data_IF_487647580450
#
_entry.id   IF_487647580450
#
_cell.length_a   1.000
_cell.length_b   1.000
_cell.length_c   1.000
_cell.angle_alpha   90.00
_cell.angle_beta   90.00
_cell.angle_gamma   90.00
#
_symmetry.space_group_name_H-M   'P 1'
#
loop_
_entity.id
_entity.type
_entity.pdbx_description
1 polymer ?
#
# COMPACT_ATOMS: atom_id res chain seq x y z
N UNK A 1 19.03 9.86 2.15
CA UNK A 1 18.25 9.76 3.54
C UNK A 1 17.01 9.40 3.69
N UNK A 2 15.80 9.48 2.64
CA UNK A 2 14.86 9.16 2.68
C UNK A 2 14.47 7.53 3.02
N UNK A 3 15.71 6.74 2.21
CA UNK A 3 15.35 5.42 2.03
C UNK A 3 15.29 4.44 4.04
N UNK A 4 16.23 5.39 4.66
CA UNK A 4 16.86 4.66 5.93
C UNK A 4 15.40 4.90 6.74
N UNK A 5 14.65 6.25 6.79
CA UNK A 5 13.30 6.81 7.47
C UNK A 5 12.45 6.17 7.50
N UNK A 6 12.19 5.35 5.57
CA UNK A 6 11.23 4.73 4.82
C UNK A 6 11.40 3.42 5.18
N UNK A 7 12.85 2.71 5.59
CA UNK A 7 13.05 1.39 6.00
C UNK A 7 12.48 0.63 7.42
N UNK A 8 12.13 1.82 8.23
CA UNK A 8 11.57 1.86 9.18
C UNK A 8 9.73 1.34 9.17
N UNK A 9 9.00 1.54 8.57
CA UNK A 9 7.81 1.80 8.07
C UNK A 9 7.45 0.97 7.19
N UNK A 10 9.00 0.37 6.30
CA UNK A 10 8.47 -0.75 5.40
C UNK A 10 8.79 -1.67 6.28
N UNK A 11 9.53 -1.63 7.17
CA UNK A 11 10.00 -2.83 8.09
C UNK A 11 8.45 -3.35 9.02
N UNK A 12 7.77 -2.35 9.38
CA UNK A 12 6.80 -2.64 9.97
C UNK A 12 5.62 -3.24 9.03
N UNK A 13 5.39 -2.36 7.68
CA UNK A 13 4.70 -3.50 7.21
C UNK A 13 4.85 -4.87 6.41
N UNK A 14 5.90 -5.36 5.60
CA UNK A 14 6.54 -6.51 6.02
C UNK A 14 6.26 -7.52 7.03
N UNK A 15 6.40 -7.15 8.58
CA UNK A 15 6.27 -7.75 9.45
C UNK A 15 4.35 -8.27 9.40
N UNK A 16 3.87 -7.15 9.19
CA UNK A 16 2.49 -7.10 9.47
C UNK A 16 2.21 -8.49 8.06
N UNK A 17 2.17 -8.16 6.81
CA UNK A 17 2.03 -8.86 5.56
C UNK A 17 2.79 -10.07 5.74
N UNK A 18 3.70 -10.64 6.55
CA UNK A 18 4.68 -11.69 6.52
C UNK A 18 3.07 -12.66 7.47
N UNK A 19 3.18 -11.71 8.74
CA UNK A 19 2.20 -12.50 9.73
C UNK A 19 0.82 -13.29 9.47
N UNK A 20 0.80 -12.39 8.39
CA UNK A 20 -0.36 -12.73 7.23
C UNK A 20 -0.52 -13.74 5.56
N UNK A 21 0.80 -13.89 6.05
CA UNK A 21 1.12 -14.66 4.68
C UNK A 21 0.88 -14.13 3.29
N UNK A 22 0.39 -12.81 3.75
CA UNK A 22 0.56 -11.94 2.27
C UNK A 22 1.76 -11.19 1.17
N UNK A 23 2.83 -11.44 1.91
CA UNK A 23 3.87 -10.93 0.98
C UNK A 23 4.84 -12.31 0.56
N UNK A 24 5.44 -12.09 -0.95
CA UNK A 24 6.03 -13.23 -1.15
C UNK A 24 7.46 -12.53 -0.97
N UNK A 25 8.03 -11.77 -0.07
CA UNK A 25 8.94 -11.33 0.62
C UNK A 25 9.03 -11.32 2.09
N UNK A 26 10.44 -11.62 2.26
CA UNK A 26 10.89 -10.98 3.58
C UNK A 26 12.19 -10.44 3.86
N UNK A 27 11.97 -10.10 4.98
CA UNK A 27 13.19 -9.06 5.90
C UNK A 27 14.23 -10.29 6.27
N UNK A 28 15.33 -9.45 5.66
CA UNK A 28 16.73 -10.34 6.59
C UNK A 28 17.01 -9.34 7.16
N UNK A 29 17.05 -9.09 8.53
CA UNK A 29 17.33 -8.29 9.92
C UNK A 29 18.53 -8.64 9.84
N UNK A 30 19.66 -9.24 9.83
CA UNK A 30 21.19 -8.63 9.83
C UNK A 30 21.91 -8.08 8.64
N UNK A 31 20.85 -7.83 7.48
CA UNK A 31 21.46 -7.13 6.24
C UNK A 31 20.13 -5.95 6.02
N UNK A 32 19.36 -5.99 6.78
CA UNK A 32 18.47 -4.86 6.88
C UNK A 32 17.79 -4.61 4.74
N UNK A 33 17.82 -5.85 4.28
CA UNK A 33 17.03 -5.81 2.89
C UNK A 33 16.16 -6.91 2.71
N UNK A 34 15.36 -6.31 1.64
CA UNK A 34 14.04 -7.35 1.55
C UNK A 34 14.53 -8.34 0.39
N UNK A 35 14.68 -10.10 0.50
CA UNK A 35 14.57 -10.61 0.46
C UNK A 35 13.23 -11.38 -0.75
N UNK A 36 13.47 -12.21 -1.96
CA UNK A 36 12.65 -12.94 -2.43
C UNK A 36 12.61 -14.16 -1.38
N UNK A 37 11.55 -14.95 -1.45
CA UNK A 37 11.35 -16.13 -1.07
C UNK A 37 11.62 -17.25 -1.91
N UNK A 38 11.81 -18.13 -1.36
CA UNK A 38 12.30 -19.29 -3.09
C UNK A 38 11.07 -19.56 -3.67
N UNK A 39 10.95 -19.44 -4.62
CA UNK A 39 9.91 -20.10 -5.84
C UNK A 39 9.08 -21.46 -5.35
N UNK A 40 8.30 -22.09 -4.90
CA UNK A 40 7.80 -23.31 -4.54
C UNK A 40 7.89 -23.15 -3.14
N UNK A 41 8.16 -22.94 -2.32
CA UNK A 41 8.26 -22.61 -1.36
C UNK A 41 6.24 -22.52 -0.64
N UNK A 42 6.24 -23.41 0.68
CA UNK A 42 4.95 -23.32 0.96
C UNK A 42 4.46 -21.89 1.12
N UNK A 43 5.04 -21.26 1.93
CA UNK A 43 4.35 -19.25 1.78
C UNK A 43 4.38 -18.64 0.62
N UNK A 44 5.26 -18.56 -0.52
CA UNK A 44 5.08 -18.40 -1.96
C UNK A 44 3.77 -18.71 -2.64
N UNK A 45 3.32 -20.37 -2.39
CA UNK A 45 2.41 -21.23 -2.48
C UNK A 45 0.85 -20.48 -1.95
N UNK A 46 0.72 -20.30 -0.64
CA UNK A 46 -0.42 -19.80 0.29
C UNK A 46 -0.35 -18.58 -0.48
N UNK A 47 0.67 -17.38 -0.58
CA UNK A 47 0.47 -16.09 -1.06
C UNK A 47 -0.43 -16.43 -2.58
N UNK A 48 0.78 -17.40 -3.43
CA UNK A 48 0.14 -17.31 -4.47
C UNK A 48 -2.17 -17.49 -5.00
N UNK A 49 -2.23 -18.50 -3.74
CA UNK A 49 -3.49 -19.28 -3.69
C UNK A 49 -4.27 -17.86 -2.78
N UNK A 50 -4.03 -17.05 -2.14
CA UNK A 50 -4.64 -15.73 -1.39
C UNK A 50 -4.40 -15.07 -2.39
N UNK A 51 -4.11 -14.44 -3.88
CA UNK A 51 -4.10 -13.43 -4.89
C UNK A 51 -5.13 -14.07 -5.76
N UNK A 52 -4.92 -15.29 -6.16
CA UNK A 52 -6.03 -15.90 -7.06
C UNK A 52 -7.97 -15.89 -6.47
N UNK A 53 -7.72 -16.34 -4.97
CA UNK A 53 -9.09 -16.21 -4.52
C UNK A 53 -9.06 -14.57 -4.32
N UNK A 54 -8.27 -13.62 -3.78
CA UNK A 54 -8.48 -12.53 -4.18
C UNK A 54 -9.14 -11.47 -5.13
N UNK A 55 -8.69 -12.45 -6.67
CA UNK A 55 -8.70 -12.28 -8.14
C UNK A 55 -10.35 -12.52 -8.22
N UNK A 56 -10.56 -14.02 -7.81
CA UNK A 56 -11.83 -13.93 -7.62
C UNK A 56 -12.96 -13.34 -7.03
N UNK A 57 -12.82 -13.16 -6.22
CA UNK A 57 -13.43 -11.92 -5.34
C UNK A 57 -13.59 -10.73 -5.60
N UNK A 58 -12.62 -9.99 -6.24
CA UNK A 58 -12.79 -8.58 -7.21
C UNK A 58 -13.72 -8.42 -8.36
N UNK A 59 -13.28 -10.28 -8.89
CA UNK A 59 -14.47 -10.70 -10.14
C UNK A 59 -15.71 -10.68 -10.12
N UNK A 60 -15.78 -11.24 -8.49
CA UNK A 60 -17.35 -11.16 -8.00
C UNK A 60 -17.80 -9.86 -8.13
N UNK A 61 -16.99 -8.69 -6.94
CA UNK A 61 -17.58 -7.51 -7.44
C UNK A 61 -18.06 -6.66 -8.64
N UNK A 62 -16.69 -7.02 -9.41
CA UNK A 62 -17.05 -6.30 -10.81
C UNK A 62 -18.52 -6.85 -11.86
N UNK A 63 -18.18 -8.24 -11.39
CA UNK A 63 -20.28 -8.79 -11.67
C UNK A 63 -21.01 -8.77 -11.41
N UNK A 64 -21.10 -8.19 -10.24
CA UNK A 64 -22.33 -7.96 -9.37
C UNK A 64 -22.89 -6.38 -9.76
N UNK A 65 -21.66 -5.74 -9.56
CA UNK A 65 -21.60 -4.21 -9.98
C UNK A 65 -22.39 -3.99 -11.74
N UNK A 66 -21.66 -4.90 -12.55
CA UNK A 66 -22.53 -4.66 -14.17
C UNK A 66 -23.59 -5.75 -14.57
N UNK A 67 -24.18 -6.57 -13.64
CA UNK A 67 -24.94 -6.94 -13.52
C UNK A 67 -26.20 -7.41 -12.57
N UNK A 68 -26.01 -6.52 -11.33
CA UNK A 68 -26.24 -6.85 -10.21
C UNK A 68 -27.62 -6.31 -10.09
N UNK A 69 -28.93 -6.80 -9.76
CA UNK A 69 -30.00 -6.24 -9.59
C UNK A 69 -30.48 -4.27 -8.87
N UNK A 70 -29.10 -3.95 -8.31
CA UNK A 70 -29.11 -3.33 -6.92
C UNK A 70 -29.79 -2.01 -7.56
N UNK A 71 -29.75 -0.98 -6.50
CA UNK A 71 -30.17 0.09 -6.91
C UNK A 71 -29.32 1.27 -7.68
N UNK A 72 -29.67 1.95 -8.02
CA UNK A 72 -28.33 2.61 -9.07
C UNK A 72 -27.39 3.89 -8.18
N UNK A 73 -28.03 3.75 -6.98
CA UNK A 73 -27.08 5.02 -6.07
C UNK A 73 -26.13 4.20 -5.32
N UNK A 74 -26.67 2.60 -5.15
CA UNK A 74 -26.33 1.42 -4.42
C UNK A 74 -24.67 1.34 -5.45
N UNK A 75 -24.94 1.05 -6.83
CA UNK A 75 -23.75 1.29 -7.74
C UNK A 75 -22.89 2.09 -7.86
N UNK A 76 -23.24 3.11 -8.12
CA UNK A 76 -22.65 4.33 -8.09
C UNK A 76 -21.91 4.41 -6.62
N UNK A 77 -22.05 3.97 -5.34
CA UNK A 77 -21.28 4.00 -4.11
C UNK A 77 -19.97 2.76 -4.38
N UNK A 78 -20.50 1.39 -5.08
CA UNK A 78 -19.62 0.61 -5.46
C UNK A 78 -18.94 0.73 -6.54
N UNK A 79 -19.44 1.89 -7.73
CA UNK A 79 -18.27 2.19 -8.77
C UNK A 79 -17.17 3.23 -7.55
N UNK A 80 -16.93 3.68 -6.80
CA UNK A 80 -15.90 4.30 -6.45
C UNK A 80 -15.00 3.52 -5.35
N UNK A 81 -15.33 2.03 -5.14
CA UNK A 81 -14.95 1.04 -4.35
C UNK A 81 -14.20 0.54 -5.06
N UNK A 82 -14.80 -0.59 -6.00
CA UNK A 82 -14.30 -1.57 -6.79
C UNK A 82 -13.21 -1.20 -7.45
N UNK A 83 -12.71 -0.40 -7.89
CA UNK A 83 -11.54 0.27 -8.92
C UNK A 83 -10.54 -0.17 -7.93
N UNK A 84 -10.77 0.22 -6.90
CA UNK A 84 -9.42 0.30 -5.69
C UNK A 84 -9.47 -1.06 -5.78
N UNK A 85 -10.30 -2.08 -5.33
CA UNK A 85 -9.89 -3.16 -5.11
C UNK A 85 -9.07 -4.30 -6.53
N UNK A 86 -9.73 -3.54 -7.57
CA UNK A 86 -8.75 -3.91 -9.23
C UNK A 86 -7.46 -3.75 -8.92
N UNK A 87 -7.28 -1.92 -8.88
CA UNK A 87 -5.62 -1.77 -9.12
C UNK A 87 -5.06 -1.74 -7.95
N UNK A 88 -5.48 -2.95 -6.39
CA UNK A 88 -4.72 -3.06 -5.69
C UNK A 88 -4.25 -4.41 -5.57
N UNK A 89 -5.69 -5.15 -6.29
CA UNK A 89 -5.07 -6.71 -6.89
C UNK A 89 -4.18 -6.93 -8.24
N UNK A 90 -4.06 -5.92 -9.25
CA UNK A 90 -3.54 -5.99 -10.65
C UNK A 90 -1.88 -5.67 -9.97
N UNK A 91 -1.62 -4.49 -8.80
CA UNK A 91 -0.76 -4.29 -8.17
C UNK A 91 0.20 -5.63 -7.25
N UNK A 92 -1.10 -6.37 -6.43
CA UNK A 92 -0.51 -7.60 -6.23
C UNK A 92 0.04 -8.51 -6.71
N UNK A 93 -0.48 -8.74 -8.42
CA UNK A 93 0.20 -9.39 -9.66
C UNK A 93 1.48 -9.70 -9.64
N UNK A 94 1.73 -7.84 -10.58
CA UNK A 94 2.58 -7.39 -10.31
C UNK A 94 3.66 -7.35 -9.23
N UNK A 95 3.26 -7.14 -8.00
CA UNK A 95 4.52 -7.61 -6.72
C UNK A 95 4.87 -8.95 -6.89
N UNK A 96 3.61 -9.83 -7.16
CA UNK A 96 4.67 -11.39 -7.40
C UNK A 96 5.63 -11.51 -8.26
N UNK A 97 5.47 -10.80 -9.20
CA UNK A 97 6.27 -11.41 -10.41
C UNK A 97 7.19 -10.39 -10.58
N UNK A 98 7.23 -9.07 -10.54
CA UNK A 98 8.62 -8.33 -10.42
C UNK A 98 9.23 -7.92 -9.63
N UNK A 99 10.72 -7.78 -9.52
CA UNK A 99 11.96 -8.20 -8.58
C UNK A 99 12.43 -6.30 -8.38
N UNK A 100 11.92 -5.88 -9.44
CA UNK A 100 12.74 -4.43 -10.07
C UNK A 100 12.67 -3.54 -8.86
N UNK A 101 11.55 -3.46 -8.32
CA UNK A 101 11.08 -2.68 -7.20
C UNK A 101 11.95 -2.79 -5.78
N UNK A 102 11.86 -4.34 -5.74
CA UNK A 102 12.53 -4.69 -4.27
C UNK A 102 14.43 -4.20 -4.70
N UNK A 103 14.68 -4.55 -5.90
CA UNK A 103 16.13 -4.46 -6.45
C UNK A 103 16.43 -2.79 -6.13
N UNK A 104 15.82 -1.97 -6.66
CA UNK A 104 15.93 -0.72 -6.55
C UNK A 104 15.55 0.28 -5.09
N UNK A 105 14.83 -0.65 -4.26
CA UNK A 105 14.75 -0.33 -3.06
C UNK A 105 16.02 -0.52 -1.96
N UNK A 106 16.47 -2.04 -2.04
CA UNK A 106 17.46 -2.24 -1.66
C UNK A 106 19.26 -1.70 -2.28
N UNK A 107 19.23 -1.28 -3.34
CA UNK A 107 19.97 -0.55 -3.82
C UNK A 107 20.53 0.49 -3.68
N UNK A 108 19.21 1.60 -3.36
CA UNK A 108 19.02 2.88 -2.77
C UNK A 108 19.87 2.93 -1.06
N UNK A 109 19.12 1.68 -0.20
CA UNK A 109 19.54 1.43 1.06
C UNK A 109 20.68 1.24 1.13
N UNK A 110 21.41 0.43 0.05
CA UNK A 110 22.82 -0.18 0.29
C UNK A 110 23.79 0.98 0.04
N UNK A 111 23.07 2.11 -1.11
CA UNK A 111 23.71 3.11 -1.19
C UNK A 111 23.67 4.64 -0.18
N UNK A 112 22.81 4.31 0.25
CA UNK A 112 22.17 5.79 1.63
C UNK A 112 23.40 4.76 3.02
N UNK A 113 24.04 3.40 3.07
CA UNK A 113 24.07 2.92 3.90
C UNK A 113 25.76 3.56 3.55
N UNK A 114 26.25 2.99 2.25
CA UNK A 114 27.83 3.15 1.96
C UNK A 114 28.54 4.74 2.00
N UNK A 115 27.34 5.81 1.77
CA UNK A 115 27.32 7.59 2.01
C UNK A 115 27.68 7.79 3.24
N UNK A 116 26.32 7.21 4.35
CA UNK A 116 26.46 7.50 5.62
C UNK A 116 27.83 7.28 6.20
N UNK A 117 28.22 6.10 5.69
CA UNK A 117 29.68 5.12 6.16
C UNK A 117 31.21 6.50 5.94
N UNK A 118 31.11 7.00 4.57
CA UNK A 118 32.11 7.79 4.34
C UNK A 118 32.13 9.19 4.53
N UNK A 119 30.80 9.55 4.25
CA UNK A 119 30.69 11.06 4.69
C UNK A 119 29.74 10.45 5.93
N UNK A 120 30.44 10.96 7.34
CA UNK A 120 30.08 10.95 8.85
C UNK A 120 29.07 12.36 8.60
N UNK A 121 27.88 12.35 9.12
CA UNK A 121 26.46 13.22 8.78
C UNK A 121 27.26 14.31 9.62
N UNK A 122 27.55 15.22 9.18
CA UNK A 122 27.56 16.34 10.07
C UNK A 122 25.87 16.90 10.18
N UNK A 123 25.68 16.76 11.37
CA UNK A 123 23.88 16.84 11.33
C UNK A 123 23.09 17.76 10.56
N UNK A 124 22.73 16.58 9.81
CA UNK A 124 21.85 16.94 8.45
C UNK A 124 20.38 17.21 8.98
N UNK A 125 20.41 18.77 8.78
CA UNK A 125 19.00 19.04 9.31
C UNK A 125 17.87 18.19 8.49
N UNK A 126 16.91 18.10 9.17
CA UNK A 126 15.74 17.25 8.06
C UNK A 126 15.01 18.27 7.28
N UNK A 127 14.77 18.13 6.31
CA UNK A 127 14.06 19.04 5.82
C UNK A 127 12.74 19.23 5.80
N UNK A 128 11.68 20.18 5.85
CA UNK A 128 10.16 20.45 5.76
C UNK A 128 9.59 18.84 4.58
N UNK A 129 10.30 18.76 3.61
CA UNK A 129 9.76 17.87 2.81
C UNK A 129 9.42 16.57 3.39
N UNK A 130 11.09 15.95 3.73
CA UNK A 130 10.86 14.74 4.43
C UNK A 130 10.27 14.48 5.46
N UNK A 131 9.74 15.47 6.45
CA UNK A 131 8.85 15.14 7.58
C UNK A 131 7.65 15.46 7.33
N UNK A 132 7.10 16.04 5.87
CA UNK A 132 5.24 15.36 5.12
C UNK A 132 5.55 13.91 5.20
N UNK A 133 6.12 13.24 4.04
CA UNK A 133 6.49 11.97 3.68
C UNK A 133 6.52 10.86 5.25
N UNK A 134 7.24 11.89 6.05
CA UNK A 134 7.66 10.98 7.16
C UNK A 134 5.76 10.90 7.60
N UNK A 135 5.04 11.83 7.61
CA UNK A 135 3.56 11.69 8.28
C UNK A 135 3.04 11.44 7.34
N UNK A 136 2.86 11.20 6.14
CA UNK A 136 2.19 10.57 4.93
C UNK A 136 2.29 8.94 5.31
N UNK A 137 3.79 8.34 5.60
CA UNK A 137 3.76 7.18 6.29
C UNK A 137 2.96 6.46 7.06
N UNK A 138 3.11 7.57 8.11
CA UNK A 138 2.61 7.16 9.33
C UNK A 138 1.17 6.89 9.34
N UNK A 139 0.29 7.79 8.49
CA UNK A 139 -0.91 7.58 8.24
C UNK A 139 -1.16 6.50 7.08
N UNK A 140 -0.51 6.35 6.43
CA UNK A 140 -0.62 4.89 5.27
C UNK A 140 -0.51 3.87 6.30
N UNK A 141 0.16 3.47 7.04
CA UNK A 141 0.52 2.75 8.59
C UNK A 141 -1.41 2.38 9.13
N UNK A 142 -1.26 3.53 10.10
CA UNK A 142 -2.51 3.63 10.45
C UNK A 142 -3.93 2.98 9.68
N UNK A 143 -4.01 3.37 8.32
CA UNK A 143 -4.78 3.30 7.74
C UNK A 143 -5.01 1.70 6.73
N UNK A 144 -4.02 1.09 6.49
CA UNK A 144 -3.79 -0.10 6.41
C UNK A 144 -3.97 -1.12 7.20
N UNK A 145 -3.99 -1.03 8.78
CA UNK A 145 -4.61 -1.46 9.65
C UNK A 145 -6.48 -1.07 10.00
N UNK A 146 -6.41 0.14 10.39
CA UNK A 146 -7.65 0.76 10.54
C UNK A 146 -8.77 0.57 9.41
N UNK A 147 -8.49 0.20 7.95
CA UNK A 147 -9.35 0.27 6.56
C UNK A 147 -10.25 -1.19 7.22
N UNK A 148 -9.59 -2.32 7.17
CA UNK A 148 -10.13 -3.66 7.37
C UNK A 148 -10.68 -3.78 8.46
N UNK A 149 -10.76 -3.47 9.67
CA UNK A 149 -11.24 -3.21 11.04
C UNK A 149 -12.98 -2.20 10.85
N UNK A 150 -12.42 -1.19 9.85
CA UNK A 150 -13.41 -0.49 10.00
C UNK A 150 -14.54 -1.15 8.87
N UNK A 151 -13.86 -1.70 7.78
CA UNK A 151 -14.97 -2.94 7.10
C UNK A 151 -15.46 -3.76 7.97
N UNK A 152 -15.12 -4.53 8.58
CA UNK A 152 -15.52 -5.32 9.39
C UNK A 152 -16.77 -5.33 10.61
N UNK A 153 -16.50 -3.72 10.65
CA UNK A 153 -17.44 -3.49 11.99
C UNK A 153 -18.49 -2.86 10.54
N UNK A 154 -18.53 -2.47 10.13
CA UNK A 154 -19.56 -2.56 8.73
C UNK A 154 -20.77 -3.42 8.38
N UNK A 155 -19.70 -4.34 7.79
CA UNK A 155 -20.39 -6.09 7.37
C UNK A 155 -20.51 -6.34 8.80
N UNK A 156 -20.17 -6.12 9.93
CA UNK A 156 -21.12 -6.90 10.88
C UNK A 156 -22.31 -5.97 11.45
N UNK A 157 -22.17 -4.64 10.77
CA UNK A 157 -23.73 -3.46 11.16
C UNK A 157 -24.49 -3.89 10.02
N UNK A 158 -23.90 -3.82 9.13
CA UNK A 158 -25.23 -4.07 7.51
C UNK A 158 -24.16 -5.36 6.32
N UNK A 159 -24.71 -6.27 6.89
CA UNK A 159 -24.23 -7.15 6.56
C UNK A 159 -24.81 -7.33 4.33
N UNK A 160 -25.41 -6.53 4.50
CA UNK A 160 -26.01 -6.09 2.88
C UNK A 160 -25.24 -5.26 2.51
N UNK A 161 -24.55 -4.56 2.77
CA UNK A 161 -23.78 -3.55 2.43
C UNK A 161 -22.57 -3.95 0.85
N UNK A 162 -22.76 -3.25 0.10
CA UNK A 162 -22.02 -3.28 -1.09
C UNK A 162 -20.86 -2.79 -0.63
N UNK A 163 -20.02 -3.57 -1.33
CA UNK A 163 -19.67 -4.39 -2.12
C UNK A 163 -18.72 -5.49 -1.37
N UNK A 164 -19.63 -5.99 -0.22
CA UNK A 164 -18.90 -7.05 0.55
C UNK A 164 -19.97 -8.24 -0.35
N UNK A 165 -19.40 -9.47 0.26
CA UNK A 165 -20.14 -10.78 -0.40
C UNK A 165 -21.48 -10.95 0.59
N UNK A 166 -21.75 -10.19 1.20
CA UNK A 166 -22.96 -10.59 1.79
C UNK A 166 -24.10 -10.25 0.87
N UNK A 167 -24.26 -8.88 -0.25
CA UNK A 167 -24.91 -8.54 -1.18
C UNK A 167 -25.07 -9.87 -2.72
N UNK A 168 -23.59 -10.38 -2.76
CA UNK A 168 -23.32 -10.69 -4.50
C UNK A 168 -23.61 -12.47 -3.54
N UNK A 169 -24.43 -12.28 -1.86
CA UNK A 169 -25.12 -14.35 -2.02
C UNK A 169 -26.88 -14.31 -2.09
N UNK A 170 -27.56 -14.66 -2.43
CA UNK A 170 -28.76 -15.19 -2.08
C UNK A 170 -28.88 -15.36 -0.29
N UNK A 171 -27.82 -14.38 0.34
CA UNK A 171 -27.78 -15.11 1.91
C UNK A 171 -28.40 -13.74 2.20
N UNK A 172 -28.65 -12.55 1.49
CA UNK A 172 -29.32 -11.46 1.61
C UNK A 172 -30.72 -10.97 1.31
N UNK A 173 -31.90 -11.06 1.74
CA UNK A 173 -33.06 -10.88 1.74
C UNK A 173 -33.87 -9.39 2.23
N UNK A 174 -34.40 -8.67 1.34
CA UNK A 174 -34.91 -7.18 1.69
C UNK A 174 -33.58 -6.41 3.18
N UNK A 175 -32.32 -6.43 2.35
CA UNK A 175 -31.68 -5.70 3.76
C UNK A 175 -31.34 -6.36 4.70
N UNK A 176 -32.01 -7.53 5.06
CA UNK A 176 -31.63 -8.56 5.94
C UNK A 176 -30.92 -9.75 6.06
N UNK A 177 -30.03 -10.55 6.62
CA UNK A 177 -29.32 -11.32 6.79
C UNK A 177 -30.47 -12.64 6.95
N UNK A 178 -30.51 -13.74 5.92
CA UNK A 178 -31.52 -14.95 6.10
C UNK A 178 -31.33 -15.34 7.59
N UNK A 179 -32.10 -16.41 8.39
CA UNK A 179 -32.26 -16.80 9.55
C UNK A 179 -31.51 -17.96 9.52
N UNK A 180 -31.42 -18.63 8.15
CA UNK A 180 -31.30 -20.31 8.24
C UNK A 180 -29.60 -20.57 9.03
N UNK A 181 -29.81 -21.37 9.34
CA UNK A 181 -28.65 -22.22 10.38
C UNK A 181 -27.00 -21.90 8.81
N UNK A 182 -27.36 -22.06 7.88
CA UNK A 182 -26.48 -21.71 6.98
C UNK A 182 -25.84 -20.45 6.96
N UNK A 183 -26.67 -19.52 7.03
CA UNK A 183 -26.82 -18.37 7.19
C UNK A 183 -25.69 -17.66 8.20
N UNK A 184 -26.02 -18.62 9.67
CA UNK A 184 -25.77 -18.09 10.65
C UNK A 184 -24.27 -18.43 11.10
N UNK A 185 -24.11 -19.69 10.10
CA UNK A 185 -22.63 -20.45 10.12
C UNK A 185 -21.94 -19.65 9.39
N UNK A 186 -22.45 -19.37 8.06
CA UNK A 186 -22.21 -18.34 7.25
C UNK A 186 -22.66 -16.58 7.90
N UNK A 187 -22.02 -16.37 9.19
CA UNK A 187 -21.53 -15.38 9.69
C UNK A 187 -20.29 -15.00 9.41
N UNK A 188 -19.71 -16.34 8.88
CA UNK A 188 -17.50 -16.27 8.48
C UNK A 188 -17.50 -14.97 7.08
N UNK A 189 -18.78 -14.81 6.22
CA UNK A 189 -18.34 -13.65 5.52
C UNK A 189 -17.91 -12.27 5.71
N UNK A 190 -18.53 -12.49 6.73
CA UNK A 190 -17.63 -11.11 8.07
C UNK A 190 -16.15 -10.97 7.85
N UNK A 191 -15.92 -12.62 8.19
CA UNK A 191 -14.35 -12.93 8.56
C UNK A 191 -13.86 -12.82 7.30
N UNK A 192 -14.28 -13.08 6.16
CA UNK A 192 -13.49 -13.31 4.59
C UNK A 192 -13.68 -12.06 4.00
N UNK A 193 -14.44 -11.19 4.38
CA UNK A 193 -14.21 -9.60 3.83
C UNK A 193 -13.48 -9.18 4.74
N UNK A 194 -13.93 -9.33 5.81
CA UNK A 194 -12.24 -8.95 7.06
C UNK A 194 -10.70 -9.04 6.27
N UNK A 195 -10.73 -10.80 5.97
CA UNK A 195 -9.45 -11.29 5.20
C UNK A 195 -9.13 -10.54 3.88
N UNK A 196 -9.92 -10.63 3.14
CA UNK A 196 -9.49 -10.19 1.70
C UNK A 196 -9.38 -8.26 1.81
N UNK A 197 -10.34 -7.33 2.45
CA UNK A 197 -9.97 -6.59 2.43
C UNK A 197 -8.43 -6.61 3.68
N UNK A 198 -7.92 -7.13 4.85
CA UNK A 198 -6.86 -7.26 4.93
C UNK A 198 -5.35 -7.66 3.78
N UNK A 199 -6.08 -8.57 3.21
CA UNK A 199 -4.64 -9.13 1.95
C UNK A 199 -4.64 -8.03 1.12
N UNK A 200 -6.00 -7.34 0.36
CA UNK A 200 -5.88 -5.90 0.10
C UNK A 200 -5.02 -5.17 0.28
N UNK A 201 -5.13 -4.51 1.54
CA UNK A 201 -4.21 -3.19 2.16
C UNK A 201 -2.49 -4.20 2.36
N UNK A 202 -2.56 -5.28 2.73
CA UNK A 202 -1.00 -5.74 2.83
C UNK A 202 -0.39 -6.76 1.96
N UNK A 203 -1.26 -6.61 1.06
CA UNK A 203 -0.60 -7.21 -0.53
C UNK A 203 0.92 -6.34 -1.11
N UNK A 204 1.18 -6.41 -2.23
CA UNK A 204 2.40 -5.29 -2.85
C UNK A 204 1.96 -4.07 -3.19
N UNK A 205 0.65 -3.75 -3.13
CA UNK A 205 -0.14 -2.46 -3.62
C UNK A 205 0.40 -1.84 -2.73
N UNK A 206 0.77 -1.28 -0.90
CA UNK A 206 0.88 -0.56 0.09
C UNK A 206 2.46 -0.38 -0.84
N UNK A 207 3.06 -1.17 -0.47
CA UNK A 207 4.72 -1.45 -0.39
C UNK A 207 4.66 -0.66 -1.80
N UNK A 208 4.16 -0.64 -2.91
CA UNK A 208 4.88 -0.11 -4.32
C UNK A 208 4.16 1.44 -4.00
N UNK A 209 2.86 1.57 -3.36
CA UNK A 209 2.65 3.48 -3.04
C UNK A 209 3.50 3.86 -2.38
N UNK A 210 4.06 3.27 -0.99
CA UNK A 210 5.25 3.93 -0.08
C UNK A 210 6.37 3.74 -0.72
N UNK A 211 6.75 3.19 -1.81
CA UNK A 211 8.52 3.13 -2.50
C UNK A 211 7.89 4.46 -3.61
N UNK A 212 6.94 4.52 -4.16
CA UNK A 212 6.11 5.57 -4.80
C UNK A 212 6.42 6.97 -4.39
N UNK A 213 6.04 6.97 -3.13
CA UNK A 213 5.65 8.43 -2.25
C UNK A 213 7.67 8.78 -1.86
N UNK A 214 8.08 7.72 -1.92
CA UNK A 214 9.44 7.77 -1.53
C UNK A 214 10.53 8.56 -2.06
N UNK A 215 10.29 7.56 -3.52
CA UNK A 215 10.82 8.24 -5.17
C UNK A 215 10.61 9.76 -5.26
N UNK A 216 8.83 10.13 -5.13
CA UNK A 216 8.60 11.51 -5.22
C UNK A 216 9.26 12.65 -4.22
N UNK A 217 9.16 11.98 -2.80
CA UNK A 217 9.51 12.95 -2.08
C UNK A 217 11.63 13.37 -2.11
N UNK A 218 12.09 12.34 -2.49
CA UNK A 218 13.08 12.39 -3.00
C UNK A 218 13.84 13.34 -4.33
N UNK A 219 12.63 13.04 -5.44
CA UNK A 219 12.76 14.10 -6.51
C UNK A 219 11.89 15.23 -6.00
N UNK A 220 11.56 15.78 -5.33
CA UNK A 220 11.13 16.87 -4.96
C UNK A 220 12.37 17.77 -4.11
N UNK A 221 13.21 16.76 -3.66
CA UNK A 221 14.32 17.06 -2.81
C UNK A 221 14.99 17.70 -3.11
N UNK A 222 15.52 17.13 -4.70
CA UNK A 222 16.59 17.05 -5.71
C UNK A 222 16.06 18.20 -6.12
N UNK A 223 15.20 18.71 -6.92
CA UNK A 223 14.58 19.83 -7.35
C UNK A 223 14.41 20.97 -6.75
N UNK A 224 14.35 21.00 -5.16
CA UNK A 224 14.56 22.04 -4.47
C UNK A 224 15.83 22.78 -4.49
N UNK A 225 16.94 21.58 -4.42
CA UNK A 225 18.29 21.81 -4.72
C UNK A 225 18.87 22.87 -5.52
N UNK A 226 18.19 21.76 -7.12
CA UNK A 226 18.64 22.88 -8.13
C UNK A 226 18.28 24.33 -8.39
N UNK A 227 16.61 24.50 -7.93
CA UNK A 227 16.07 25.52 -7.27
C UNK A 227 17.46 26.76 -7.03
N UNK A 228 17.53 26.32 -5.64
CA UNK A 228 18.38 27.30 -4.34
C UNK A 228 19.83 27.40 -5.35
N UNK A 229 20.48 26.38 -6.11
CA UNK A 229 21.49 26.73 -6.92
C UNK A 229 21.53 27.82 -8.29
N UNK A 230 20.42 27.34 -8.78
CA UNK A 230 20.05 28.84 -9.99
C UNK A 230 19.80 29.88 -9.21
N UNK A 231 19.49 30.50 -8.19
CA UNK A 231 18.81 31.52 -7.43
C UNK A 231 20.24 31.93 -7.01
N UNK A 232 20.85 31.33 -6.54
CA UNK A 232 22.33 31.44 -5.98
C UNK A 232 23.02 32.36 -7.26
N UNK A 233 22.93 31.63 -8.13
CA UNK A 233 24.24 32.16 -9.15
C UNK A 233 23.14 33.53 -9.72
N UNK A 234 22.07 33.35 -9.93
CA UNK A 234 20.94 34.90 -10.35
C UNK A 234 21.05 36.00 -9.51
N UNK A 235 21.60 35.85 -8.53
CA UNK A 235 22.13 36.77 -7.34
C UNK A 235 23.30 37.28 -7.37
N UNK A 236 24.42 36.49 -7.67
CA UNK A 236 25.48 36.59 -7.77
C UNK A 236 26.09 37.34 -9.33
N UNK A 237 25.05 37.40 -9.66
CA UNK A 237 25.31 38.00 -11.33
C UNK A 237 24.48 39.71 -11.01
N UNK A 238 24.07 40.10 -10.79
CA UNK A 238 23.24 40.86 -10.37
C UNK A 238 24.03 41.69 -9.62
N UNK A 239 24.55 41.17 -8.29
CA UNK A 239 25.76 41.89 -7.29
C UNK A 239 26.77 42.55 -8.09
N UNK A 240 27.15 41.40 -9.24
CA UNK A 240 28.19 42.22 -9.90
C UNK A 240 28.12 42.92 -10.98
N UNK A 241 27.24 43.31 -11.52
CA UNK A 241 26.78 44.18 -12.22
C UNK A 241 26.01 46.04 -11.86
N UNK A 242 26.18 46.03 -10.60
CA UNK A 242 26.24 47.18 -10.28
C UNK A 242 27.80 48.33 -10.07
N UNK A 243 28.08 49.23 -11.02
CA UNK A 243 29.11 49.60 -10.73
C UNK A 243 29.19 50.91 -9.82
N UNK A 244 30.32 50.74 -9.25
CA UNK A 244 30.40 51.70 -8.04
C UNK A 244 30.88 53.11 -8.36
N UNK A 245 29.69 53.66 -8.55
CA UNK A 245 29.43 55.19 -8.19
C UNK A 245 29.90 56.00 -6.74
#
# INVERSE_FOLDING_TARGET
MMSLIFQKYLQYHLRLANLMWSSPYDLDYAKGLVRRLPRGGRRSRLYSVQLVIFTAYVAGMVRWEVWGDGSADLKLQCMAIVPIFVMFGILGWIWQGDMAAVQLFNSMCSLEMEFFRKFQPREMKIRTSTKGVEHFLQIIIVTVFMCPVFNAIFVLYNPCQPPFLGVMTNFCEDGTWSESLLAALLRLPAMVDFWMSFVCNTSGGVFLTMLYAACDASFLEYLDEVWRLVDFHGRNQETRVRPTE
#
